data_IF_468961214283
#
_entry.id   IF_468961214283
#
_cell.length_a   1.000
_cell.length_b   1.000
_cell.length_c   1.000
_cell.angle_alpha   90.00
_cell.angle_beta   90.00
_cell.angle_gamma   90.00
#
_symmetry.space_group_name_H-M   'P 1'
#
loop_
_entity.id
_entity.type
_entity.pdbx_description
1 polymer ?
#
# COMPACT_ATOMS: atom_id res chain seq x y z
N UNK A 1 -12.25 -4.08 10.38
CA UNK A 1 -10.76 -4.34 9.94
C UNK A 1 -10.09 -2.67 9.90
N UNK A 2 -8.56 -2.76 10.24
CA UNK A 2 -8.16 -1.31 10.27
C UNK A 2 -7.13 -1.01 9.02
N UNK A 3 -7.80 -0.15 8.02
CA UNK A 3 -7.02 0.04 7.35
C UNK A 3 -5.79 1.35 7.40
N UNK A 4 -4.42 1.03 7.20
CA UNK A 4 -3.76 2.40 7.01
C UNK A 4 -3.73 3.01 5.61
N UNK A 5 -4.44 4.51 5.34
CA UNK A 5 -4.26 5.36 4.35
C UNK A 5 -2.85 5.51 3.67
N UNK A 6 -2.71 5.95 2.72
CA UNK A 6 -1.53 7.04 2.05
C UNK A 6 -1.53 6.83 0.69
N UNK A 7 -0.95 7.94 0.06
CA UNK A 7 -0.40 8.42 -1.29
C UNK A 7 0.90 7.77 -1.97
N UNK A 8 0.63 7.30 -3.28
CA UNK A 8 1.33 7.46 -3.76
C UNK A 8 1.25 8.04 -5.48
N UNK A 9 1.81 9.53 -5.71
CA UNK A 9 1.56 10.36 -6.53
C UNK A 9 0.32 10.98 -6.57
N UNK A 10 -0.73 10.40 -7.23
CA UNK A 10 -2.08 11.31 -7.01
C UNK A 10 -3.41 10.17 -6.90
N UNK A 11 -2.88 8.85 -6.67
CA UNK A 11 -3.89 7.85 -6.28
C UNK A 11 -3.57 7.29 -4.46
N UNK A 12 -4.57 7.45 -4.11
CA UNK A 12 -4.72 7.10 -2.48
C UNK A 12 -5.05 5.47 -2.70
N UNK A 13 -3.87 4.48 -1.96
CA UNK A 13 -4.12 3.42 -1.72
C UNK A 13 -4.52 3.22 0.07
N UNK A 14 -5.00 1.71 0.58
CA UNK A 14 -4.88 1.10 1.59
C UNK A 14 -4.31 0.03 1.51
N UNK A 15 -3.57 0.25 2.94
CA UNK A 15 -3.39 -1.62 3.37
C UNK A 15 -3.64 -2.03 5.13
N UNK A 16 -3.41 -2.95 5.08
CA UNK A 16 -3.86 -3.54 6.57
C UNK A 16 -2.54 -3.08 7.87
N UNK A 17 -3.10 -2.01 8.32
CA UNK A 17 -2.35 -1.60 9.47
C UNK A 17 -1.64 -2.69 10.49
N UNK A 18 -1.89 -3.38 10.50
CA UNK A 18 -1.35 -4.64 11.32
C UNK A 18 -0.16 -4.96 10.26
N UNK A 19 0.40 -4.37 9.22
CA UNK A 19 1.25 -5.17 8.38
C UNK A 19 2.26 -4.02 8.60
N UNK A 20 1.85 -2.54 9.03
CA UNK A 20 2.85 -1.71 9.20
C UNK A 20 3.20 -1.97 10.81
N UNK A 21 4.99 -1.41 10.98
CA UNK A 21 5.75 -1.32 11.63
C UNK A 21 5.58 0.40 11.82
N UNK A 22 6.08 0.88 11.44
CA UNK A 22 6.11 2.56 11.67
C UNK A 22 6.24 3.42 10.13
N UNK A 23 5.97 4.59 10.34
CA UNK A 23 6.04 5.38 8.92
C UNK A 23 7.29 6.02 9.68
N UNK A 24 8.50 5.89 8.86
CA UNK A 24 9.57 7.06 8.73
C UNK A 24 10.11 7.91 7.70
N UNK A 25 11.38 8.51 7.10
CA UNK A 25 11.64 8.77 6.32
C UNK A 25 12.14 8.20 5.25
N UNK A 26 12.03 8.60 4.24
CA UNK A 26 12.74 8.09 3.20
C UNK A 26 13.70 8.23 2.72
N UNK A 27 15.11 7.05 2.63
CA UNK A 27 15.72 6.34 1.57
C UNK A 27 15.83 6.49 0.13
N UNK A 28 16.66 6.77 -0.30
CA UNK A 28 17.00 7.09 -1.74
C UNK A 28 16.74 5.53 -2.72
N UNK A 29 17.49 4.41 -1.59
CA UNK A 29 17.24 2.86 -2.01
C UNK A 29 16.03 2.38 -1.50
N UNK A 30 15.09 2.99 -0.93
CA UNK A 30 13.31 2.35 -0.28
C UNK A 30 12.84 2.33 -1.61
N UNK A 31 11.96 1.41 -1.31
CA UNK A 31 11.36 0.74 -2.44
C UNK A 31 10.62 1.59 -3.26
N UNK A 32 10.32 1.51 -4.96
CA UNK A 32 9.24 2.43 -5.74
C UNK A 32 8.34 1.73 -6.48
N UNK A 33 7.06 1.06 -6.63
CA UNK A 33 6.76 0.02 -7.58
C UNK A 33 6.24 1.04 -8.31
N UNK A 34 6.62 1.24 -9.79
CA UNK A 34 6.00 2.27 -10.90
C UNK A 34 4.97 1.41 -10.91
N UNK A 35 4.26 0.28 -10.76
CA UNK A 35 2.80 0.36 -10.96
C UNK A 35 2.05 1.21 -9.90
N UNK A 36 2.09 1.38 -9.09
CA UNK A 36 1.70 1.94 -8.25
C UNK A 36 1.53 3.72 -8.70
N UNK A 37 2.40 3.86 -9.32
CA UNK A 37 2.80 5.56 -9.64
C UNK A 37 4.29 5.76 -8.79
N UNK A 38 4.65 6.97 -9.31
CA UNK A 38 6.21 7.78 -8.81
C UNK A 38 5.13 8.47 -7.81
N UNK A 39 6.09 8.48 -6.38
CA UNK A 39 5.86 9.66 -5.71
C UNK A 39 6.12 11.01 -6.13
N UNK A 40 5.43 11.87 -5.72
CA UNK A 40 5.54 13.07 -6.29
C UNK A 40 6.90 14.09 -5.39
N UNK A 41 6.78 13.31 -3.83
CA UNK A 41 7.83 14.07 -3.26
C UNK A 41 8.79 12.58 -2.25
N UNK A 42 8.14 11.87 -1.96
CA UNK A 42 8.52 10.23 -1.71
C UNK A 42 8.99 10.60 -0.42
N UNK A 43 9.01 11.60 0.79
CA UNK A 43 9.66 12.27 1.57
C UNK A 43 9.33 10.75 2.97
N UNK A 44 8.30 9.99 2.84
CA UNK A 44 7.69 9.25 3.78
C UNK A 44 8.16 7.54 3.70
N UNK A 45 8.08 6.60 4.12
CA UNK A 45 8.19 5.51 4.38
C UNK A 45 7.14 4.43 4.69
N UNK A 46 6.66 3.78 4.66
CA UNK A 46 5.95 2.90 4.89
C UNK A 46 6.98 1.46 5.73
N UNK A 47 7.02 1.11 6.54
CA UNK A 47 8.03 0.35 6.85
C UNK A 47 7.44 -1.20 7.68
N UNK A 48 8.00 -1.75 6.67
CA UNK A 48 6.72 -3.51 7.20
C UNK A 48 7.93 -4.16 7.22
N UNK A 49 7.38 -5.41 8.26
CA UNK A 49 8.23 -7.10 7.93
C UNK A 49 8.35 -7.77 6.71
N UNK A 50 9.06 -8.55 6.23
CA UNK A 50 9.42 -9.52 4.90
C UNK A 50 10.22 -10.10 5.64
N UNK A 51 9.71 -11.41 5.41
CA UNK A 51 10.86 -12.42 5.25
C UNK A 51 11.88 -12.40 5.41
N UNK A 52 12.35 -11.71 4.09
CA UNK A 52 14.40 -11.35 3.66
C UNK A 52 14.71 -9.81 4.91
N UNK A 53 13.54 -9.41 5.74
CA UNK A 53 14.00 -8.32 6.91
C UNK A 53 12.89 -7.25 6.85
N UNK A 54 13.24 -6.18 6.68
CA UNK A 54 12.74 -5.15 7.28
C UNK A 54 12.47 -4.41 5.48
N UNK A 55 11.41 -4.07 5.33
CA UNK A 55 10.81 -3.47 3.80
C UNK A 55 10.44 -1.93 3.70
N UNK A 56 10.87 -0.80 3.11
CA UNK A 56 10.35 0.32 2.88
C UNK A 56 9.98 0.34 1.83
N UNK A 57 8.26 1.05 1.96
CA UNK A 57 7.72 1.28 0.79
C UNK A 57 7.71 3.01 0.98
N UNK A 58 8.09 3.98 -0.10
CA UNK A 58 8.30 5.39 -0.41
C UNK A 58 6.63 5.61 -0.23
N UNK A 59 6.11 6.00 0.06
CA UNK A 59 5.09 7.61 -0.22
C UNK A 59 5.10 8.76 0.31
N UNK A 60 4.27 9.56 -0.44
CA UNK A 60 4.19 10.98 -0.32
C UNK A 60 3.28 11.38 0.70
N UNK A 61 1.96 10.35 1.09
CA UNK A 61 1.49 11.07 2.73
C UNK A 61 0.54 9.95 2.97
N UNK A 62 0.86 9.66 4.51
CA UNK A 62 0.05 8.52 4.92
C UNK A 62 -1.16 9.91 5.93
N UNK A 63 -2.58 8.95 5.76
CA UNK A 63 -3.77 9.64 6.00
C UNK A 63 -4.13 9.46 7.32
N UNK A 64 -3.32 8.55 8.08
CA UNK A 64 -3.55 7.59 9.10
C UNK A 64 -4.48 6.29 9.56
N UNK A 65 -4.71 5.66 10.00
CA UNK A 65 -5.92 4.38 10.35
C UNK A 65 -7.00 4.62 10.76
N UNK A 66 -8.33 4.20 9.85
CA UNK A 66 -9.40 3.85 10.07
C UNK A 66 -9.86 2.29 9.68
N UNK A 67 -10.95 2.27 11.10
CA UNK A 67 -11.54 1.29 10.80
C UNK A 67 -12.36 1.10 9.60
N UNK A 68 -12.34 0.40 9.25
CA UNK A 68 -13.38 -0.16 8.12
C UNK A 68 -14.16 -1.32 8.02
N UNK A 69 -15.53 -1.52 8.04
CA UNK A 69 -16.46 -2.59 8.18
C UNK A 69 -15.95 -3.44 7.16
N UNK A 70 -16.22 -5.02 7.24
CA UNK A 70 -15.71 -6.23 6.39
C UNK A 70 -16.56 -6.13 5.41
N UNK A 71 -17.71 -6.10 5.73
CA UNK A 71 -18.95 -6.21 4.52
C UNK A 71 -18.65 -4.53 3.37
N UNK A 72 -17.87 -3.37 4.15
CA UNK A 72 -17.57 -2.52 2.98
C UNK A 72 -16.39 -2.78 2.37
N UNK A 73 -15.61 -3.91 2.39
CA UNK A 73 -14.56 -4.60 1.68
C UNK A 73 -14.90 -5.38 0.37
N UNK A 74 -14.56 -4.71 -0.73
CA UNK A 74 -14.55 -6.11 -2.32
C UNK A 74 -13.54 -6.62 -2.40
N UNK A 75 -13.35 -7.94 -2.87
CA UNK A 75 -12.70 -8.20 -3.31
C UNK A 75 -12.48 -7.81 -5.08
N UNK A 76 -10.96 -8.18 -5.46
CA UNK A 76 -11.17 -7.58 -7.07
C UNK A 76 -11.75 -9.07 -7.71
N UNK A 77 -12.47 -8.86 -9.07
CA UNK A 77 -12.95 -9.84 -9.65
C UNK A 77 -11.62 -10.65 -10.23
N UNK A 78 -11.70 -11.94 -10.32
CA UNK A 78 -10.71 -12.65 -11.07
C UNK A 78 -10.30 -11.82 -12.83
N UNK A 79 -11.45 -11.51 -13.43
CA UNK A 79 -11.13 -11.13 -14.41
C UNK A 79 -10.39 -9.51 -14.62
N UNK A 80 -10.44 -8.68 -13.61
CA UNK A 80 -9.51 -7.70 -13.33
C UNK A 80 -8.12 -7.55 -13.75
N UNK A 81 -7.71 -8.56 -13.77
CA UNK A 81 -6.25 -8.69 -14.30
C UNK A 81 -5.45 -7.96 -12.94
N UNK A 82 -6.21 -8.24 -11.68
CA UNK A 82 -5.15 -7.36 -10.29
C UNK A 82 -4.01 -8.04 -10.58
N UNK A 83 -2.60 -6.98 -10.26
CA UNK A 83 -1.36 -7.30 -9.70
C UNK A 83 -1.69 -8.50 -8.45
N UNK A 84 -0.03 -9.01 -8.55
CA UNK A 84 -0.91 -9.74 -7.07
C UNK A 84 -0.52 -9.30 -6.23
N UNK A 85 0.03 -7.95 -5.86
CA UNK A 85 -0.37 -6.96 -4.49
C UNK A 85 -1.58 -6.58 -4.27
N UNK A 86 -2.42 -7.07 -5.23
CA UNK A 86 -3.74 -6.01 -5.27
C UNK A 86 -5.21 -6.56 -4.59
N UNK A 87 -5.11 -6.89 -3.19
CA UNK A 87 -5.90 -7.90 -2.45
C UNK A 87 -7.78 -7.35 -2.41
N UNK A 88 -7.71 -6.49 -2.73
CA UNK A 88 -9.33 -5.82 -2.62
C UNK A 88 -9.81 -4.32 -3.31
N UNK A 89 -10.65 -3.46 -2.94
CA UNK A 89 -11.13 -2.21 -3.17
C UNK A 89 -11.77 -1.90 -1.79
N UNK A 90 -11.97 -0.46 -1.61
CA UNK A 90 -13.10 -0.02 -0.36
C UNK A 90 -13.68 1.71 -0.69
N UNK A 91 -14.17 1.58 -0.43
CA UNK A 91 -14.58 2.97 -0.58
C UNK A 91 -14.17 3.87 0.85
N UNK A 92 -13.60 5.11 0.68
CA UNK A 92 -13.30 6.25 1.57
C UNK A 92 -13.94 6.96 1.09
N UNK A 93 -15.35 7.69 1.74
CA UNK A 93 -15.69 9.13 1.43
C UNK A 93 -16.02 9.10 -0.07
N UNK A 94 -16.65 8.37 -0.67
CA UNK A 94 -16.96 8.04 -2.25
C UNK A 94 -15.74 7.93 -3.11
N UNK A 95 -14.58 7.99 -2.43
CA UNK A 95 -13.81 7.68 -3.38
C UNK A 95 -13.14 6.33 -3.53
N UNK A 96 -12.78 5.40 -4.79
CA UNK A 96 -12.66 4.31 -4.49
C UNK A 96 -10.99 4.26 -4.41
N UNK A 97 -10.59 3.09 -3.34
CA UNK A 97 -9.06 3.27 -2.27
C UNK A 97 -8.68 1.64 -2.90
N UNK A 98 -7.51 1.39 -3.72
CA UNK A 98 -7.19 -0.35 -3.91
C UNK A 98 -6.24 -0.42 -2.69
N UNK A 99 -6.64 -1.82 -1.87
CA UNK A 99 -6.11 -2.29 -1.31
C UNK A 99 -4.98 -3.44 -1.98
N UNK A 100 -3.58 -2.84 -0.90
CA UNK A 100 -2.48 -3.26 -1.31
C UNK A 100 -1.86 -4.24 0.00
N UNK A 101 -1.26 -5.56 -0.83
CA UNK A 101 -0.40 -6.25 0.43
C UNK A 101 0.75 -6.14 0.13
N UNK A 102 1.48 -4.76 1.22
CA UNK A 102 2.76 -4.63 1.38
C UNK A 102 3.90 -5.90 0.94
N UNK A 103 3.57 -7.07 1.65
CA UNK A 103 4.51 -8.26 1.87
C UNK A 103 4.77 -8.55 0.11
N UNK A 104 3.84 -8.73 -0.62
CA UNK A 104 3.52 -9.12 -2.15
C UNK A 104 4.41 -7.98 -2.88
N UNK A 105 3.74 -6.71 -2.49
CA UNK A 105 4.30 -5.23 -3.53
C UNK A 105 5.78 -5.46 -3.14
N UNK A 106 6.48 -5.98 -2.00
CA UNK A 106 8.31 -5.86 -2.14
C UNK A 106 8.29 -7.26 -2.98
N UNK A 107 7.59 -8.52 -2.69
CA UNK A 107 7.95 -9.55 -3.58
C UNK A 107 7.58 -9.13 -5.13
N UNK A 108 6.99 -8.41 -5.44
CA UNK A 108 7.10 -7.96 -7.08
C UNK A 108 8.25 -7.18 -7.11
N UNK A 109 9.21 -6.44 -6.55
CA UNK A 109 10.32 -6.10 -7.07
C UNK A 109 10.89 -6.92 -7.29
N UNK A 110 11.87 -7.72 -6.67
CA UNK A 110 12.39 -9.40 -6.12
C UNK A 110 12.62 -10.08 -7.14
N UNK A 111 11.33 -10.13 -8.79
CA UNK A 111 11.32 -10.79 -9.80
C UNK A 111 12.71 -10.36 -10.51
N UNK A 112 13.93 -10.39 -10.77
CA UNK A 112 14.87 -10.76 -11.37
C UNK A 112 15.71 -11.78 -11.26
#
# INVERSE_FOLDING_TARGET
MDLLFFDIGATLYGTDASQVLRIDRALPEDLTLAELGLPHRGNRAIVFDTPEGEAHLKVDAVHGVRSIPVNSLRRMPPTAGAAAYAVGVCLEEARTVLLIDLVETARTQGRH
#
